data_IF_803240866768
#
_entry.id   IF_803240866768
#
_cell.length_a   1.000
_cell.length_b   1.000
_cell.length_c   1.000
_cell.angle_alpha   90.00
_cell.angle_beta   90.00
_cell.angle_gamma   90.00
#
_symmetry.space_group_name_H-M   'P 1'
#
loop_
_entity.id
_entity.type
_entity.pdbx_description
1 polymer ?
#
# COMPACT_ATOMS: atom_id res chain seq x y z
N UNK A 1 -7.45 14.19 1.46
CA UNK A 1 -6.83 12.52 1.11
C UNK A 1 -5.29 12.86 0.61
N UNK A 2 -4.02 12.72 1.59
CA UNK A 2 -2.47 13.16 1.55
C UNK A 2 -2.18 11.44 1.40
N UNK A 3 -1.88 11.67 -0.50
CA UNK A 3 -1.33 10.57 -0.47
C UNK A 3 0.23 10.54 -0.31
N UNK A 4 0.86 9.97 0.85
CA UNK A 4 2.20 8.94 0.12
C UNK A 4 3.08 8.53 -0.54
N UNK A 5 3.32 8.43 -1.65
CA UNK A 5 4.29 7.82 -2.13
C UNK A 5 5.58 7.33 -1.62
N UNK A 6 5.65 5.79 -1.21
CA UNK A 6 7.00 5.76 -0.33
C UNK A 6 8.10 5.51 -1.77
N UNK A 7 9.31 6.31 -2.04
CA UNK A 7 10.19 6.18 -2.59
C UNK A 7 11.36 6.65 -2.01
N UNK A 8 11.99 5.69 -1.53
CA UNK A 8 13.11 5.38 -0.37
C UNK A 8 13.66 6.76 1.00
N UNK A 9 12.61 7.80 0.26
CA UNK A 9 13.23 8.60 1.35
C UNK A 9 11.93 9.12 2.31
N UNK A 10 12.53 8.81 3.91
CA UNK A 10 12.20 8.33 4.74
C UNK A 10 10.61 9.15 5.21
N UNK A 11 9.01 8.37 5.31
CA UNK A 11 8.15 8.59 4.90
C UNK A 11 7.91 9.40 6.13
N UNK A 12 6.82 10.34 6.91
CA UNK A 12 6.62 11.17 8.18
C UNK A 12 4.83 10.91 8.13
N UNK A 13 4.53 9.57 9.01
CA UNK A 13 3.58 9.75 9.24
C UNK A 13 2.83 10.14 10.29
N UNK A 14 2.51 12.03 9.37
CA UNK A 14 1.48 12.79 10.11
C UNK A 14 0.39 11.83 10.77
N UNK A 15 -0.16 12.70 11.65
CA UNK A 15 -1.56 12.08 12.19
C UNK A 15 -2.88 12.44 11.10
N UNK A 16 -2.33 13.08 10.65
CA UNK A 16 -3.37 13.82 9.38
C UNK A 16 -3.77 12.80 8.41
N UNK A 17 -2.89 11.34 8.18
CA UNK A 17 -2.81 10.51 7.14
C UNK A 17 -4.11 9.72 7.14
N UNK A 18 -4.74 9.93 6.37
CA UNK A 18 -6.10 8.85 6.55
C UNK A 18 -5.33 7.38 5.54
N UNK A 19 -4.68 6.94 4.86
CA UNK A 19 -4.19 6.08 4.20
C UNK A 19 -2.56 6.08 3.38
N UNK A 20 -2.61 4.82 3.54
CA UNK A 20 -1.04 5.08 2.82
C UNK A 20 -1.03 4.02 1.80
N UNK A 21 -0.60 4.40 0.87
CA UNK A 21 -0.58 3.80 -0.65
C UNK A 21 0.55 3.46 -1.35
N UNK A 22 0.93 2.11 -1.44
CA UNK A 22 2.63 1.38 -1.90
C UNK A 22 2.55 0.59 -3.34
N UNK A 23 3.48 1.15 -3.99
CA UNK A 23 3.55 -0.17 -4.93
C UNK A 23 4.59 -1.22 -4.28
N UNK A 24 4.69 -2.21 -4.35
CA UNK A 24 5.42 -3.04 -4.31
C UNK A 24 5.77 -4.50 -4.85
N UNK A 25 5.75 -3.89 -6.09
CA UNK A 25 6.39 -5.15 -7.32
C UNK A 25 7.70 -4.86 -7.12
N UNK A 26 7.89 -3.94 -7.09
CA UNK A 26 9.69 -3.66 -6.70
C UNK A 26 10.44 -4.00 -5.07
N UNK A 27 10.96 -5.32 -4.95
CA UNK A 27 11.32 -5.31 -3.57
C UNK A 27 11.90 -4.21 -3.10
N UNK A 28 11.60 -3.52 -2.00
CA UNK A 28 12.54 -2.74 -1.18
C UNK A 28 12.44 -3.16 0.25
N UNK A 29 13.92 -3.05 0.85
CA UNK A 29 13.56 -2.94 2.78
C UNK A 29 13.29 -1.53 3.16
N UNK A 30 13.42 -0.32 2.33
CA UNK A 30 12.49 0.64 3.04
C UNK A 30 11.31 0.71 2.94
N UNK A 31 10.85 0.36 2.32
CA UNK A 31 9.12 0.29 1.98
C UNK A 31 8.65 -0.86 2.66
N UNK A 32 9.53 -1.79 2.62
CA UNK A 32 9.22 -3.16 3.77
C UNK A 32 9.06 -2.28 5.24
N UNK A 33 9.95 -1.74 5.72
CA UNK A 33 9.85 -1.48 6.88
C UNK A 33 9.21 -0.16 7.14
N UNK A 34 8.94 1.12 6.55
CA UNK A 34 8.11 1.50 6.40
C UNK A 34 6.45 1.52 6.40
N UNK A 35 6.12 0.27 5.50
CA UNK A 35 4.93 -0.33 5.63
C UNK A 35 4.81 -1.27 7.42
N UNK A 36 5.40 -1.66 7.54
CA UNK A 36 6.03 -2.25 8.98
C UNK A 36 5.12 -1.62 10.27
N UNK A 37 6.06 -0.41 10.23
CA UNK A 37 5.44 1.18 10.88
C UNK A 37 4.33 1.81 10.81
N UNK A 38 4.05 1.98 9.68
CA UNK A 38 2.38 1.96 9.84
C UNK A 38 1.64 1.36 10.01
N UNK A 39 1.33 -0.34 10.01
CA UNK A 39 0.52 -1.35 10.43
C UNK A 39 0.73 -0.85 11.85
N UNK A 40 2.29 -0.94 13.01
CA UNK A 40 2.60 -0.70 13.93
C UNK A 40 1.84 1.00 14.96
N UNK A 41 1.20 1.89 13.89
CA UNK A 41 0.80 3.19 13.75
C UNK A 41 -0.80 2.66 13.85
N UNK A 42 -0.95 1.66 13.64
CA UNK A 42 -3.06 1.53 13.35
C UNK A 42 -3.25 2.92 11.96
N UNK A 43 -1.92 2.48 11.00
CA UNK A 43 -2.33 3.30 9.78
C UNK A 43 -3.50 2.05 8.84
N UNK A 44 -3.87 2.65 8.28
CA UNK A 44 -4.55 1.77 6.73
C UNK A 44 -3.26 2.09 5.44
N UNK A 45 -3.36 0.63 5.21
CA UNK A 45 -2.33 0.37 4.31
C UNK A 45 -2.89 -0.18 2.72
N UNK A 46 -2.24 0.20 1.73
CA UNK A 46 -3.09 0.07 0.69
C UNK A 46 -1.68 -0.58 -0.40
N UNK A 47 -1.68 -1.67 -0.55
CA UNK A 47 -0.37 -2.17 -1.10
C UNK A 47 -0.57 -2.56 -2.85
N UNK A 48 -0.04 -2.05 -3.98
CA UNK A 48 -0.24 -2.51 -5.05
C UNK A 48 0.67 -2.99 -5.49
N UNK A 49 0.26 -4.64 -6.66
CA UNK A 49 1.38 -5.46 -6.52
C UNK A 49 1.51 -5.52 -8.18
N UNK A 50 2.37 -5.91 -9.36
CA UNK A 50 1.71 -5.93 -10.78
C UNK A 50 2.40 -7.78 -10.66
N UNK A 51 1.31 -8.60 -11.19
CA UNK A 51 1.80 -10.24 -11.39
C UNK A 51 2.69 -10.20 -12.49
N UNK A 52 2.16 -9.29 -13.73
CA UNK A 52 2.40 -9.47 -15.12
C UNK A 52 4.35 -9.11 -15.13
N UNK A 53 4.74 -8.40 -14.22
CA UNK A 53 6.57 -8.51 -13.92
C UNK A 53 7.19 -9.65 -13.90
N UNK A 54 6.51 -10.73 -13.74
CA UNK A 54 7.61 -11.62 -13.38
C UNK A 54 7.87 -11.87 -12.14
N UNK A 55 8.07 -11.29 -11.22
CA UNK A 55 8.21 -11.18 -9.88
C UNK A 55 6.94 -11.62 -9.25
N UNK A 56 7.99 -12.05 -7.70
CA UNK A 56 6.87 -12.67 -6.72
C UNK A 56 6.81 -11.84 -5.72
N UNK A 57 5.92 -11.25 -5.36
CA UNK A 57 5.32 -10.75 -4.35
C UNK A 57 5.89 -11.68 -2.75
N UNK A 58 7.04 -10.81 -1.77
CA UNK A 58 7.23 -10.85 -0.94
C UNK A 58 6.08 -11.52 0.26
N UNK A 59 6.21 -13.01 0.62
CA UNK A 59 5.34 -13.70 1.44
C UNK A 59 5.16 -12.83 2.59
N UNK A 60 5.93 -12.32 3.21
CA UNK A 60 5.65 -11.18 4.59
C UNK A 60 4.61 -10.55 3.95
N UNK A 61 4.58 -9.78 3.31
CA UNK A 61 3.52 -8.44 2.68
C UNK A 61 2.55 -9.44 2.07
N UNK A 62 2.17 -10.42 1.51
CA UNK A 62 1.17 -11.41 1.07
C UNK A 62 0.76 -11.86 2.28
N UNK A 63 1.12 -12.06 3.56
CA UNK A 63 0.49 -12.56 4.48
C UNK A 63 0.05 -11.47 5.52
N UNK A 64 0.52 -10.43 5.51
CA UNK A 64 0.05 -9.00 6.04
C UNK A 64 -1.59 -8.63 5.94
N UNK A 65 -1.90 -9.19 4.62
CA UNK A 65 -3.40 -8.70 3.88
C UNK A 65 -4.60 -9.56 5.07
N UNK A 66 -3.75 -10.32 5.79
CA UNK A 66 -4.76 -10.67 7.04
C UNK A 66 -5.34 -10.28 7.89
N UNK A 67 -4.68 -8.62 8.69
CA UNK A 67 -4.97 -7.78 9.01
C UNK A 67 -6.40 -6.57 8.53
N UNK A 68 -7.32 -6.32 8.86
CA UNK A 68 -8.30 -5.25 7.99
C UNK A 68 -7.60 -4.21 7.28
N UNK A 69 -6.67 -3.41 8.50
CA UNK A 69 -5.87 -2.16 8.04
C UNK A 69 -4.74 -2.37 6.73
N UNK A 70 -4.56 -3.81 6.54
CA UNK A 70 -3.32 -3.83 5.45
C UNK A 70 -4.20 -4.22 4.34
N UNK A 71 -4.07 -3.87 3.39
CA UNK A 71 -4.54 -4.35 2.12
C UNK A 71 -3.59 -4.62 0.37
N UNK A 72 -3.97 -5.92 -0.09
CA UNK A 72 -2.65 -6.02 -1.04
C UNK A 72 -3.56 -6.43 -2.45
N UNK A 73 -3.78 -5.81 -3.62
CA UNK A 73 -4.22 -5.57 -4.61
C UNK A 73 -3.44 -6.06 -6.06
N UNK A 74 -3.88 -7.24 -6.55
CA UNK A 74 -2.77 -7.25 -7.44
C UNK A 74 -3.75 -6.18 -8.82
N UNK A 75 -2.81 -5.71 -9.71
CA UNK A 75 -3.24 -5.12 -10.90
C UNK A 75 -2.62 -4.86 -11.77
N UNK A 76 -2.91 -4.12 -13.23
CA UNK A 76 -2.57 -4.04 -14.15
C UNK A 76 -2.34 -2.81 -14.44
N UNK A 77 -1.37 -2.33 -15.80
CA UNK A 77 -1.18 -0.41 -15.62
C UNK A 77 -2.27 -0.20 -15.46
N UNK A 78 -3.03 -0.32 -16.70
CA UNK A 78 -4.21 0.19 -17.08
C UNK A 78 -5.58 0.29 -16.30
N UNK A 79 -5.47 -0.70 -15.02
CA UNK A 79 -6.52 -0.90 -13.92
C UNK A 79 -6.15 0.42 -12.66
N UNK A 80 -5.19 1.15 -12.68
CA UNK A 80 -4.85 1.62 -11.81
C UNK A 80 -5.25 2.51 -11.12
N UNK A 81 -5.87 3.87 -12.23
CA UNK A 81 -6.95 4.68 -11.48
C UNK A 81 -7.81 4.38 -11.27
N UNK A 82 -8.94 3.27 -11.60
CA UNK A 82 -9.61 2.81 -11.34
C UNK A 82 -9.89 1.98 -10.41
N UNK A 83 -8.94 1.09 -9.95
CA UNK A 83 -8.56 0.69 -8.68
C UNK A 83 -8.25 1.60 -7.41
N UNK A 84 -7.72 2.32 -7.69
CA UNK A 84 -7.38 3.52 -6.98
C UNK A 84 -8.57 4.85 -6.67
N UNK A 85 -9.31 4.88 -7.24
CA UNK A 85 -10.80 5.74 -7.62
C UNK A 85 -11.90 5.15 -6.42
N UNK A 86 -12.14 3.76 -6.62
CA UNK A 86 -12.62 2.66 -6.11
C UNK A 86 -12.41 2.68 -4.60
N UNK A 87 -11.14 2.55 -4.40
CA UNK A 87 -10.93 2.12 -2.76
C UNK A 87 -10.59 3.87 -2.22
N UNK A 88 -10.44 4.40 -2.82
CA UNK A 88 -10.39 6.22 -1.84
C UNK A 88 -12.64 6.23 -2.25
N UNK A 89 -13.54 5.93 -2.90
CA UNK A 89 -14.70 5.78 -2.41
C UNK A 89 -15.38 4.94 -1.22
N UNK A 90 -14.60 3.44 -1.53
CA UNK A 90 -15.15 2.97 -0.18
C UNK A 90 -14.45 3.74 0.99
N UNK A 91 -13.00 4.27 0.92
CA UNK A 91 -13.17 5.02 2.28
C UNK A 91 -13.83 6.44 3.05
N UNK A 92 -14.53 7.07 1.54
CA UNK A 92 -15.14 8.13 1.46
C UNK A 92 -16.35 7.85 2.13
N UNK A 93 -17.05 6.87 1.87
CA UNK A 93 -18.44 6.36 2.52
C UNK A 93 -18.64 6.04 4.14
N UNK A 94 -17.45 5.72 4.69
CA UNK A 94 -16.63 4.77 5.82
C UNK A 94 -16.58 6.08 7.02
#
# INVERSE_FOLDING_TARGET
ISLFQINDDSVWFSLSVSVIVAEVTQPSLGVGYELGRAVALNKRVFCLFRPSSGKVLSAMIRGASTNSLFQVQDYTEDEVESILEKYFDTIAKN
#
